data_IF_158133102650
#
_entry.id   IF_158133102650
#
_cell.length_a   1.000
_cell.length_b   1.000
_cell.length_c   1.000
_cell.angle_alpha   90.00
_cell.angle_beta   90.00
_cell.angle_gamma   90.00
#
_symmetry.space_group_name_H-M   'P 1'
#
loop_
_entity.id
_entity.type
_entity.pdbx_description
1 polymer ?
#
# COMPACT_ATOMS: atom_id res chain seq x y z
N UNK A 1 1.74 -33.67 -32.06
CA UNK A 1 0.46 -32.89 -31.67
C UNK A 1 0.08 -31.66 -32.46
N UNK A 2 -0.83 -31.97 -33.41
CA UNK A 2 -1.32 -30.57 -34.21
C UNK A 2 -1.94 -29.91 -33.43
N UNK A 3 -1.50 -28.58 -33.70
CA UNK A 3 -2.29 -27.56 -33.32
C UNK A 3 -3.99 -27.40 -33.57
N UNK A 4 -4.73 -27.50 -32.82
CA UNK A 4 -6.20 -27.19 -33.29
C UNK A 4 -6.59 -25.74 -33.49
N UNK A 5 -6.94 -24.97 -34.53
CA UNK A 5 -7.70 -24.00 -35.37
C UNK A 5 -9.08 -23.73 -35.06
N UNK A 6 -9.06 -22.49 -35.10
CA UNK A 6 -10.52 -22.01 -34.87
C UNK A 6 -10.70 -21.01 -35.74
N UNK A 7 -11.77 -20.86 -36.25
CA UNK A 7 -12.35 -19.35 -37.11
C UNK A 7 -12.99 -18.94 -36.72
N UNK A 8 -12.50 -17.26 -36.55
CA UNK A 8 -13.48 -16.58 -36.27
C UNK A 8 -14.49 -15.30 -37.18
N UNK A 9 -15.59 -14.64 -37.15
CA UNK A 9 -15.74 -13.72 -37.98
C UNK A 9 -15.49 -12.07 -37.13
N UNK A 10 -14.84 -11.87 -37.86
CA UNK A 10 -14.53 -9.89 -37.23
C UNK A 10 -15.22 -8.97 -38.18
N UNK A 11 -15.46 -7.90 -38.17
CA UNK A 11 -15.79 -7.10 -38.87
C UNK A 11 -14.45 -6.50 -39.48
N UNK A 12 -14.83 -5.62 -40.58
CA UNK A 12 -13.55 -5.48 -42.02
C UNK A 12 -12.71 -4.31 -41.19
N UNK A 13 -13.37 -3.69 -40.37
CA UNK A 13 -12.63 -2.64 -39.87
C UNK A 13 -11.23 -2.87 -38.92
N UNK A 14 -12.19 -3.85 -38.16
CA UNK A 14 -10.72 -4.52 -37.46
C UNK A 14 -9.79 -5.63 -38.06
N UNK A 15 -10.36 -6.10 -39.18
CA UNK A 15 -9.41 -7.13 -39.83
C UNK A 15 -8.01 -6.29 -40.49
N UNK A 16 -8.69 -4.72 -41.26
CA UNK A 16 -7.76 -3.95 -41.67
C UNK A 16 -7.37 -3.23 -40.71
N UNK A 17 -7.73 -3.17 -38.99
CA UNK A 17 -6.72 -2.78 -38.59
C UNK A 17 -5.13 -3.68 -38.00
N UNK A 18 -5.91 -5.50 -37.68
CA UNK A 18 -4.72 -6.34 -37.83
C UNK A 18 -3.97 -6.50 -38.44
N UNK A 19 -4.01 -6.51 -40.01
CA UNK A 19 -3.27 -6.57 -41.37
C UNK A 19 -2.86 -5.12 -40.88
N UNK A 20 -3.38 -4.09 -40.83
CA UNK A 20 -1.98 -2.79 -40.63
C UNK A 20 -0.72 -3.16 -39.52
N UNK A 21 -1.01 -4.05 -38.58
CA UNK A 21 -0.12 -4.57 -37.79
C UNK A 21 0.62 -5.13 -37.99
N UNK A 22 0.09 -6.31 -38.53
CA UNK A 22 1.31 -7.61 -39.60
C UNK A 22 1.86 -6.78 -40.38
N UNK A 23 1.68 -6.20 -41.25
CA UNK A 23 2.68 -5.64 -42.17
C UNK A 23 3.55 -4.74 -41.27
N UNK A 24 3.10 -3.99 -40.35
CA UNK A 24 4.28 -3.13 -39.84
C UNK A 24 5.51 -4.37 -38.60
N UNK A 25 4.89 -5.02 -38.62
CA UNK A 25 5.55 -5.85 -37.51
C UNK A 25 6.24 -7.55 -37.87
N UNK A 26 5.75 -7.42 -38.77
CA UNK A 26 6.24 -8.63 -40.00
C UNK A 26 5.59 -10.32 -39.19
N UNK A 27 4.71 -10.01 -37.65
CA UNK A 27 3.85 -11.16 -37.26
C UNK A 27 2.96 -11.68 -37.88
N UNK A 28 2.58 -12.87 -37.87
CA UNK A 28 1.22 -13.62 -38.00
C UNK A 28 0.09 -13.18 -37.43
N UNK A 29 -1.36 -13.32 -38.13
CA UNK A 29 -2.42 -12.23 -37.55
C UNK A 29 -2.54 -12.83 -36.21
N UNK A 30 -2.22 -14.28 -36.33
CA UNK A 30 -2.27 -15.03 -34.80
C UNK A 30 -1.91 -14.70 -33.59
N UNK A 31 -0.36 -14.04 -34.05
CA UNK A 31 0.51 -13.51 -32.79
C UNK A 31 0.12 -12.43 -32.78
N UNK A 32 -0.01 -10.82 -33.97
CA UNK A 32 -0.82 -9.57 -33.05
C UNK A 32 -1.68 -9.55 -32.58
N UNK A 33 -3.04 -10.94 -32.56
CA UNK A 33 -4.09 -11.00 -32.06
C UNK A 33 -3.72 -11.49 -30.48
N UNK A 34 -2.53 -12.57 -30.34
CA UNK A 34 -2.00 -12.61 -28.95
C UNK A 34 -1.48 -12.01 -28.37
N UNK A 35 -0.58 -10.38 -28.86
CA UNK A 35 -0.05 -9.96 -28.11
C UNK A 35 -0.67 -8.52 -27.86
N UNK A 36 -1.99 -8.01 -28.72
CA UNK A 36 -3.35 -7.28 -28.32
C UNK A 36 -3.69 -8.26 -27.19
N UNK A 37 -3.95 -9.18 -26.90
CA UNK A 37 -4.94 -9.70 -26.09
C UNK A 37 -4.19 -9.88 -24.55
N UNK A 38 -2.52 -10.02 -24.97
CA UNK A 38 -1.86 -10.25 -23.78
C UNK A 38 -1.25 -8.76 -23.47
N UNK A 39 -1.75 -7.79 -24.46
CA UNK A 39 -1.45 -6.39 -23.62
C UNK A 39 -2.86 -5.86 -22.81
N UNK A 40 -4.26 -6.39 -23.13
CA UNK A 40 -5.03 -5.52 -22.53
C UNK A 40 -5.08 -6.38 -21.31
N UNK A 41 -4.78 -8.53 -21.11
CA UNK A 41 -4.56 -8.88 -20.03
C UNK A 41 -3.46 -8.25 -19.24
N UNK A 42 -2.38 -7.46 -19.66
CA UNK A 42 -1.20 -7.06 -18.42
C UNK A 42 -2.00 -5.64 -18.52
N UNK A 43 -3.02 -4.76 -19.03
CA UNK A 43 -3.25 -3.60 -18.88
C UNK A 43 -4.62 -3.74 -17.90
N UNK A 44 -5.11 -5.34 -17.62
CA UNK A 44 -6.22 -5.50 -16.55
C UNK A 44 -5.39 -5.82 -15.69
N UNK A 45 -4.59 -6.03 -15.23
CA UNK A 45 -3.70 -7.01 -13.71
C UNK A 45 -2.60 -5.49 -13.64
N UNK A 46 -2.16 -4.69 -14.25
CA UNK A 46 -1.59 -3.31 -13.46
C UNK A 46 -2.22 -2.12 -13.12
N UNK A 47 -3.14 -1.61 -13.37
CA UNK A 47 -4.09 -0.71 -12.89
C UNK A 47 -4.91 -1.11 -11.52
N UNK A 48 -4.76 -2.27 -11.10
CA UNK A 48 -4.79 -2.61 -9.82
C UNK A 48 -3.97 -2.43 -9.14
N UNK A 49 -2.55 -2.25 -9.13
CA UNK A 49 -1.55 -2.23 -7.95
C UNK A 49 -1.63 -0.68 -8.15
N UNK A 50 -2.11 0.29 -8.97
CA UNK A 50 -2.27 1.74 -9.04
C UNK A 50 -2.86 2.42 -8.57
N UNK A 51 -4.17 1.77 -8.35
CA UNK A 51 -5.41 1.89 -7.50
C UNK A 51 -5.13 1.60 -5.68
N UNK A 52 -4.30 0.09 -5.46
CA UNK A 52 -3.90 -0.36 -4.37
C UNK A 52 -2.61 0.85 -4.04
N UNK A 53 -1.64 1.68 -4.60
CA UNK A 53 -0.23 2.41 -5.27
C UNK A 53 -1.05 3.64 -3.77
N UNK A 54 -2.56 4.40 -3.91
CA UNK A 54 -2.97 5.54 -3.05
C UNK A 54 -2.78 4.79 -1.97
N UNK A 55 -3.72 4.15 -1.31
CA UNK A 55 -3.79 3.69 -0.16
C UNK A 55 -2.16 2.97 0.64
N UNK A 56 -1.70 2.45 -0.41
CA UNK A 56 -0.08 2.11 0.14
C UNK A 56 0.54 3.24 0.66
N UNK A 57 0.71 4.06 -0.49
CA UNK A 57 1.28 5.70 0.14
C UNK A 57 0.77 6.35 0.92
N UNK A 58 -0.59 6.12 1.49
CA UNK A 58 -1.25 7.05 2.39
C UNK A 58 -0.54 5.89 3.49
N UNK A 59 -0.73 5.05 3.71
CA UNK A 59 -0.56 3.99 4.99
C UNK A 59 1.54 4.64 5.28
N UNK A 60 2.13 4.23 4.07
CA UNK A 60 3.55 4.45 4.58
C UNK A 60 3.89 5.90 4.81
N UNK A 61 3.37 6.81 4.21
CA UNK A 61 3.52 8.52 5.01
C UNK A 61 3.22 8.07 6.28
N UNK A 62 2.11 7.81 6.85
CA UNK A 62 1.56 7.49 8.40
C UNK A 62 2.76 6.86 8.59
N UNK A 63 2.97 5.84 8.64
CA UNK A 63 4.02 4.55 9.08
C UNK A 63 5.31 5.81 9.07
N UNK A 64 5.35 6.29 8.19
CA UNK A 64 6.86 7.51 8.31
C UNK A 64 7.26 8.25 9.37
N UNK A 65 5.65 9.07 9.35
CA UNK A 65 5.38 10.27 10.31
C UNK A 65 5.73 9.85 11.64
N UNK A 66 4.90 8.84 12.10
CA UNK A 66 5.24 7.97 13.54
C UNK A 66 6.53 7.16 14.09
N UNK A 67 7.07 6.69 12.93
CA UNK A 67 8.35 6.36 13.36
C UNK A 67 9.60 7.34 13.68
N UNK A 68 9.18 8.17 12.52
CA UNK A 68 10.68 9.19 12.38
C UNK A 68 10.51 10.32 13.97
N UNK A 69 8.57 10.56 14.38
CA UNK A 69 8.77 11.31 15.86
C UNK A 69 8.76 10.38 16.91
N UNK A 70 8.91 9.14 16.55
CA UNK A 70 8.98 7.75 17.63
C UNK A 70 10.57 8.08 18.27
N UNK A 71 11.04 8.00 16.72
CA UNK A 71 12.76 8.08 16.96
C UNK A 71 13.03 9.05 17.55
N UNK A 72 12.93 10.59 17.10
CA UNK A 72 13.24 11.93 17.63
C UNK A 72 12.78 11.97 19.37
N UNK A 73 11.25 11.64 19.94
CA UNK A 73 11.21 11.44 21.43
C UNK A 73 11.94 10.39 22.15
N UNK A 74 12.45 8.95 21.47
CA UNK A 74 13.64 8.39 21.69
C UNK A 74 14.80 8.64 22.08
N UNK A 75 14.88 9.41 21.02
CA UNK A 75 16.32 10.09 21.23
C UNK A 75 16.73 11.08 21.95
N UNK A 76 15.57 12.12 21.87
CA UNK A 76 15.52 13.16 23.55
C UNK A 76 14.24 13.18 23.76
N UNK A 77 13.66 12.82 24.53
CA UNK A 77 12.18 13.25 25.34
C UNK A 77 12.04 14.51 25.75
N UNK A 78 11.86 15.40 25.14
CA UNK A 78 11.62 16.71 25.58
C UNK A 78 10.15 16.98 24.96
N UNK A 79 9.48 17.62 25.61
CA UNK A 79 8.51 18.23 25.45
C UNK A 79 7.45 18.64 23.75
N UNK A 80 8.62 19.26 23.19
CA UNK A 80 8.15 19.31 21.42
C UNK A 80 8.16 18.43 20.79
N UNK A 81 9.31 17.00 21.18
CA UNK A 81 9.10 16.15 20.84
C UNK A 81 7.71 14.86 21.05
N UNK A 82 7.75 15.27 22.21
CA UNK A 82 6.32 14.22 23.09
C UNK A 82 5.27 14.72 22.27
N UNK A 83 4.99 16.14 21.56
CA UNK A 83 3.88 16.58 21.66
C UNK A 83 3.40 15.85 19.62
N UNK A 84 5.10 16.56 19.21
CA UNK A 84 5.03 15.91 17.66
C UNK A 84 4.44 14.01 17.76
N UNK A 85 4.82 13.59 18.68
CA UNK A 85 4.31 11.96 18.75
C UNK A 85 3.02 11.88 18.98
N UNK A 86 2.69 12.54 20.39
CA UNK A 86 0.93 12.80 20.14
C UNK A 86 -0.08 12.74 19.35
N UNK A 87 0.63 13.93 18.35
CA UNK A 87 -0.27 14.78 17.34
C UNK A 87 -0.29 13.72 16.37
N UNK A 88 0.73 12.52 15.63
CA UNK A 88 0.90 12.02 15.02
C UNK A 88 -0.03 10.59 15.38
N UNK A 89 0.22 10.42 16.40
CA UNK A 89 -1.12 8.90 17.30
C UNK A 89 -2.05 9.76 17.39
N UNK A 90 -2.59 10.91 17.33
CA UNK A 90 -3.59 11.12 17.42
C UNK A 90 -4.19 11.43 16.18
N UNK A 91 -3.82 11.83 14.64
CA UNK A 91 -3.74 11.91 13.38
C UNK A 91 -3.91 10.21 13.08
N UNK A 92 -3.15 8.93 13.58
CA UNK A 92 -3.37 7.55 13.07
C UNK A 92 -4.97 7.44 13.72
N UNK A 93 -5.46 7.39 14.61
CA UNK A 93 -6.89 7.24 15.27
C UNK A 93 -7.75 8.00 14.82
N UNK A 94 -7.74 9.47 14.64
CA UNK A 94 -8.63 9.85 13.00
C UNK A 94 -8.69 9.49 11.78
N UNK A 95 -7.69 9.53 10.99
CA UNK A 95 -7.44 9.43 9.79
C UNK A 95 -7.51 7.85 9.11
N UNK A 96 -6.95 6.76 10.10
CA UNK A 96 -7.09 5.81 10.05
C UNK A 96 -7.58 4.49 10.63
N UNK A 97 -7.95 4.94 11.55
CA UNK A 97 -9.04 4.12 13.00
C UNK A 97 -7.84 3.53 13.61
N UNK A 98 -7.02 3.45 13.73
CA UNK A 98 -5.53 2.72 14.88
C UNK A 98 -6.02 2.94 15.62
N UNK A 99 -6.02 1.89 16.77
CA UNK A 99 -6.22 1.86 18.33
C UNK A 99 -4.62 2.70 18.83
N UNK A 100 -4.50 3.39 19.18
CA UNK A 100 -3.40 4.09 19.73
C UNK A 100 -2.88 4.11 21.30
N UNK A 101 -3.76 3.92 21.85
CA UNK A 101 -3.89 3.83 23.72
C UNK A 101 -2.65 3.03 24.57
N UNK A 102 -1.86 2.02 24.04
CA UNK A 102 -1.12 1.42 24.18
C UNK A 102 -0.23 2.56 24.29
N UNK A 103 0.23 2.47 23.29
CA UNK A 103 0.85 3.68 22.40
C UNK A 103 1.25 4.95 23.07
N UNK A 104 0.10 5.69 23.38
CA UNK A 104 0.26 6.96 24.34
C UNK A 104 0.54 6.52 25.62
N UNK A 105 0.08 5.55 26.76
CA UNK A 105 0.19 5.09 27.97
C UNK A 105 1.95 5.32 27.92
N UNK A 106 2.28 4.95 27.42
CA UNK A 106 3.91 4.17 27.47
C UNK A 106 4.50 5.70 27.27
N UNK A 107 4.54 5.98 25.91
CA UNK A 107 4.62 7.95 25.91
C UNK A 107 4.72 8.33 26.99
N UNK A 108 2.85 8.54 27.42
CA UNK A 108 3.09 9.51 28.50
C UNK A 108 3.91 9.13 29.78
N UNK A 109 3.78 8.03 29.97
CA UNK A 109 4.78 7.38 31.35
C UNK A 109 6.43 8.03 30.99
N UNK A 110 6.71 8.12 29.87
CA UNK A 110 8.24 8.57 29.61
C UNK A 110 8.33 9.86 29.28
N UNK A 111 7.48 10.92 29.36
CA UNK A 111 7.82 11.93 28.99
C UNK A 111 7.92 12.64 29.85
N UNK A 112 8.19 12.44 30.82
CA UNK A 112 8.53 12.94 32.72
C UNK A 112 9.97 12.68 32.87
N UNK A 113 10.62 11.49 32.02
CA UNK A 113 11.77 10.82 32.07
C UNK A 113 12.81 11.41 31.03
N UNK A 114 13.98 11.59 31.59
CA UNK A 114 15.48 11.88 30.19
C UNK A 114 15.52 10.50 30.30
N UNK A 115 16.36 10.39 28.98
CA UNK A 115 16.44 9.08 28.51
C UNK A 115 17.71 8.18 29.38
N UNK A 116 18.49 8.70 29.61
CA UNK A 116 19.22 8.17 30.33
C UNK A 116 18.64 7.46 31.78
N UNK A 117 17.64 7.65 32.39
CA UNK A 117 16.80 7.33 33.44
C UNK A 117 16.02 6.57 32.58
N UNK A 118 15.46 5.84 31.29
CA UNK A 118 14.84 4.47 30.79
C UNK A 118 15.45 3.31 31.10
N UNK A 119 14.95 3.06 31.65
CA UNK A 119 14.93 1.13 32.01
C UNK A 119 15.18 0.47 30.35
N UNK A 120 16.16 -0.76 30.80
CA UNK A 120 15.86 -2.07 29.48
C UNK A 120 14.39 -1.78 28.95
N UNK A 121 13.70 -2.45 29.80
CA UNK A 121 12.14 -2.39 29.78
C UNK A 121 11.32 -1.29 29.35
N UNK A 122 11.69 0.11 30.00
CA UNK A 122 10.86 0.75 29.04
C UNK A 122 11.29 1.33 27.31
N UNK A 123 12.57 0.81 27.43
CA UNK A 123 12.47 0.92 25.54
C UNK A 123 12.18 -0.47 25.36
N UNK A 124 12.16 -1.38 25.72
CA UNK A 124 11.73 -2.62 24.94
C UNK A 124 10.24 -2.42 25.07
N UNK A 125 9.24 -1.57 26.01
CA UNK A 125 7.84 -1.63 25.81
C UNK A 125 7.70 -0.61 24.84
N UNK A 126 8.15 0.38 24.61
CA UNK A 126 7.95 1.48 23.65
C UNK A 126 8.53 1.23 22.30
N UNK A 127 9.52 0.44 22.03
CA UNK A 127 9.55 -0.51 20.71
C UNK A 127 8.42 -1.19 20.58
N UNK A 128 7.85 -1.81 21.07
CA UNK A 128 6.73 -2.91 21.08
C UNK A 128 5.60 -1.95 20.61
N UNK A 129 4.87 -0.74 21.87
CA UNK A 129 4.23 -0.37 21.17
C UNK A 129 4.15 0.52 19.77
N UNK A 130 5.39 1.03 19.34
CA UNK A 130 5.58 1.11 17.98
C UNK A 130 5.44 0.45 16.98
N UNK A 131 6.18 -0.81 17.42
CA UNK A 131 5.66 -2.18 16.20
C UNK A 131 4.27 -2.43 15.95
N UNK A 132 3.69 -2.63 17.24
CA UNK A 132 2.27 -3.01 17.22
C UNK A 132 1.34 -1.96 16.32
N UNK A 133 1.61 -0.65 16.66
CA UNK A 133 1.22 -0.09 15.33
C UNK A 133 1.47 0.15 13.74
N UNK A 134 2.72 -0.19 13.79
CA UNK A 134 3.11 -0.54 12.61
C UNK A 134 2.53 -2.08 12.07
N UNK A 135 2.09 -2.92 12.29
CA UNK A 135 1.50 -4.04 11.95
C UNK A 135 -0.09 -4.26 12.10
N UNK A 136 -0.69 -3.04 12.90
CA UNK A 136 -2.22 -2.64 12.81
C UNK A 136 -2.32 -2.10 11.70
N UNK A 137 -1.47 -1.02 11.58
CA UNK A 137 -1.41 0.02 9.99
C UNK A 137 -1.51 -1.20 8.96
N UNK A 138 -0.35 -2.05 8.99
CA UNK A 138 0.11 -3.06 7.33
C UNK A 138 -1.80 -4.27 7.80
N UNK A 139 -2.03 -4.63 8.56
CA UNK A 139 -3.07 -5.39 8.49
C UNK A 139 -4.68 -4.04 8.13
N UNK A 140 -4.75 -2.98 8.87
CA UNK A 140 -5.84 -2.16 8.37
C UNK A 140 -5.79 -1.61 6.83
N UNK A 141 -4.24 -1.51 5.70
CA UNK A 141 -4.13 -1.08 4.54
C UNK A 141 -4.41 -2.82 4.00
N UNK A 142 -4.46 -3.74 4.28
CA UNK A 142 -4.94 -5.80 3.80
C UNK A 142 -6.26 -4.97 3.88
N UNK A 143 -6.96 -4.74 4.61
CA UNK A 143 -8.45 -4.68 4.72
C UNK A 143 -9.59 -4.03 3.95
N UNK A 144 -8.35 -2.71 4.16
CA UNK A 144 -8.82 -1.77 3.05
C UNK A 144 -8.54 -1.99 1.70
N UNK A 145 -7.87 -2.68 0.86
CA UNK A 145 -7.07 -3.19 -0.16
C UNK A 145 -8.62 -4.17 -0.78
N UNK A 146 -8.71 -4.91 0.43
CA UNK A 146 -9.46 -5.61 -0.08
C UNK A 146 -10.75 -5.35 -0.23
N UNK A 147 -11.20 -4.31 0.54
CA UNK A 147 -12.90 -3.58 0.56
C UNK A 147 -12.87 -3.24 -0.80
N UNK A 148 -11.71 -2.27 -0.87
CA UNK A 148 -11.97 -1.63 -2.72
C UNK A 148 -12.13 -2.42 -3.60
N UNK A 149 -11.02 -3.60 -3.56
CA UNK A 149 -11.41 -4.58 -4.48
C UNK A 149 -12.32 -5.15 -4.68
N UNK A 150 -13.46 -5.38 -3.43
CA UNK A 150 -14.74 -5.76 -3.54
C UNK A 150 -15.82 -4.88 -4.28
N UNK A 151 -15.78 -3.49 -4.14
CA UNK A 151 -16.23 -2.49 -4.30
C UNK A 151 -16.44 -2.75 -5.86
N UNK A 152 -15.22 -2.58 -6.70
CA UNK A 152 -14.89 -2.75 -8.34
C UNK A 152 -15.89 -4.22 -8.70
N UNK A 153 -15.53 -5.55 -8.03
CA UNK A 153 -16.74 -6.51 -8.39
C UNK A 153 -17.72 -6.53 -8.50
N UNK A 154 -18.43 -5.16 -7.65
CA UNK A 154 -19.76 -5.05 -7.59
C UNK A 154 -20.60 -4.54 -8.83
N UNK A 155 -19.22 -3.53 -9.31
CA UNK A 155 -20.56 -2.53 -10.84
C UNK A 155 -19.80 -3.31 -12.29
#
# INVERSE_FOLDING_TARGET
MGSKYKTIRIREDLYELIRKYKEKTGASISQVVAKALAFMDLQERKPRVKEDLPLADKYSWYIAKVLMSAGAFKEDPNETNYRYLIDNLDALEERLGIETGFAKEVVNRLAGKKKEHWTVDDKIEFNSAMKSLVLQMLWRLEEDVEKSRRQVTQQ
#
